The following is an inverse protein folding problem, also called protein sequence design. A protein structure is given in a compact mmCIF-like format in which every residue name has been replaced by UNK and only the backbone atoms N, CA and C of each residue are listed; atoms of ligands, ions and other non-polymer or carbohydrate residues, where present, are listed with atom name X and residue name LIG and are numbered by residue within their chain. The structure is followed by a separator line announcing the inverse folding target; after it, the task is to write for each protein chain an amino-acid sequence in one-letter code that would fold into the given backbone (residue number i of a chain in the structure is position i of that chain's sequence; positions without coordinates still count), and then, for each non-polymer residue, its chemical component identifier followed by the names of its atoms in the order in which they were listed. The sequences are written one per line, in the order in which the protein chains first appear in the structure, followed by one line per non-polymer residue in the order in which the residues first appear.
data_IF_827127524361
#
_entry.id   IF_827127524361
#
_cell.length_a   1.000
_cell.length_b   1.000
_cell.length_c   1.000
_cell.angle_alpha   90.00
_cell.angle_beta   90.00
_cell.angle_gamma   90.00
#
_symmetry.space_group_name_H-M   'P 1'
#
loop_
_entity.id
_entity.type
_entity.pdbx_description
1 polymer ?
#
# COMPACT_ATOMS: atom_id res chain seq x y z
N UNK A 1 41.12 15.49 5.16
CA UNK A 1 40.14 15.93 4.01
C UNK A 1 38.94 15.66 4.53
N UNK A 2 38.01 16.66 4.56
CA UNK A 2 36.59 16.52 4.92
C UNK A 2 36.10 15.67 3.95
N UNK A 3 35.37 14.65 4.10
CA UNK A 3 34.77 13.21 3.06
C UNK A 3 33.53 13.99 3.07
N UNK A 4 33.50 13.99 1.81
CA UNK A 4 32.59 14.01 0.91
C UNK A 4 31.07 12.87 0.90
N UNK A 5 30.10 12.81 1.45
CA UNK A 5 29.27 11.40 1.30
C UNK A 5 28.61 11.63 0.03
N UNK A 6 28.84 10.36 -0.26
CA UNK A 6 27.88 9.47 -1.28
C UNK A 6 26.68 9.42 -1.03
N UNK A 7 25.89 9.89 -1.94
CA UNK A 7 24.31 9.03 -2.00
C UNK A 7 24.00 8.19 -1.86
N UNK A 8 24.84 7.10 -2.37
CA UNK A 8 24.55 5.66 -2.76
C UNK A 8 25.00 5.25 -1.34
N UNK A 9 25.68 5.54 -0.11
CA UNK A 9 25.65 4.94 0.97
C UNK A 9 25.04 4.97 2.12
N UNK A 10 23.81 6.11 1.71
CA UNK A 10 22.96 6.41 2.61
C UNK A 10 22.16 5.35 2.85
N UNK A 11 21.72 4.54 4.37
CA UNK A 11 20.84 3.74 4.62
C UNK A 11 19.75 4.36 5.29
N UNK A 12 18.45 4.10 4.79
CA UNK A 12 17.10 4.30 5.49
C UNK A 12 16.83 3.03 6.10
N UNK A 13 17.01 2.83 7.50
CA UNK A 13 15.85 2.17 8.39
C UNK A 13 14.78 3.22 9.28
N UNK A 14 13.90 2.00 9.61
CA UNK A 14 12.70 3.08 10.00
C UNK A 14 12.25 1.89 11.17
N UNK A 15 11.62 2.60 12.07
CA UNK A 15 10.38 1.53 13.05
C UNK A 15 9.41 2.46 13.30
N UNK A 16 8.24 1.51 13.13
CA UNK A 16 6.90 1.64 13.07
C UNK A 16 6.09 1.50 14.75
N UNK A 17 5.50 2.38 15.37
CA UNK A 17 5.01 2.11 16.61
C UNK A 17 3.53 2.81 16.74
N UNK A 18 2.59 2.28 17.44
CA UNK A 18 1.27 3.21 17.77
C UNK A 18 1.25 4.04 19.25
N UNK A 19 0.46 5.03 19.22
CA UNK A 19 0.35 5.76 20.58
C UNK A 19 -0.33 4.46 21.43
N UNK A 20 0.23 5.35 23.06
CA UNK A 20 0.74 6.37 23.51
C UNK A 20 2.08 6.32 23.99
N UNK A 21 2.82 6.30 23.34
CA UNK A 21 4.57 5.78 23.74
C UNK A 21 4.95 7.20 24.23
N UNK A 22 4.54 8.49 23.89
CA UNK A 22 5.09 9.53 24.12
C UNK A 22 4.22 10.77 24.60
N UNK A 23 4.21 10.74 26.00
CA UNK A 23 3.27 11.78 26.60
C UNK A 23 4.77 12.91 27.02
N UNK A 24 5.97 12.95 26.45
CA UNK A 24 6.88 14.11 26.98
C UNK A 24 6.67 14.75 26.32
N UNK A 25 5.38 16.16 26.26
CA UNK A 25 5.24 17.30 25.86
C UNK A 25 6.43 18.61 25.16
N UNK A 26 8.07 18.16 25.86
CA UNK A 26 8.89 19.11 26.06
C UNK A 26 9.95 18.90 24.98
N UNK A 27 10.28 17.57 24.63
CA UNK A 27 11.02 17.67 23.31
C UNK A 27 10.87 15.90 22.24
N UNK A 28 10.44 16.02 21.62
CA UNK A 28 10.02 14.38 21.00
C UNK A 28 11.37 14.18 21.32
N UNK A 29 11.20 13.23 22.37
CA UNK A 29 12.55 12.63 22.98
C UNK A 29 12.54 10.95 21.89
N UNK A 30 13.83 11.48 21.01
CA UNK A 30 14.29 9.46 20.24
C UNK A 30 14.20 8.77 21.11
N UNK A 31 14.97 8.91 22.39
CA UNK A 31 15.27 8.42 23.55
C UNK A 31 13.78 7.42 24.46
N UNK A 32 12.88 8.00 24.08
CA UNK A 32 12.01 7.63 24.84
C UNK A 32 11.17 6.48 23.15
N UNK A 33 11.90 5.46 23.37
CA UNK A 33 12.00 4.24 22.35
C UNK A 33 11.48 3.60 21.91
N UNK A 34 11.18 3.84 20.31
CA UNK A 34 10.69 2.19 19.87
C UNK A 34 12.04 1.50 19.34
N UNK A 35 12.66 0.93 20.58
CA UNK A 35 14.05 0.10 20.72
C UNK A 35 14.98 0.27 19.91
N UNK A 36 16.03 0.92 20.43
CA UNK A 36 17.25 0.90 18.90
C UNK A 36 17.68 0.31 18.21
N UNK A 37 17.14 -1.11 18.81
CA UNK A 37 18.03 -2.41 18.25
C UNK A 37 17.01 -3.15 17.08
N UNK A 38 15.54 -2.98 16.97
CA UNK A 38 14.60 -3.09 16.29
C UNK A 38 14.28 -2.74 14.91
N UNK A 39 15.10 -1.39 14.58
CA UNK A 39 14.19 -0.99 13.22
C UNK A 39 14.85 -1.90 12.35
N UNK A 40 14.23 -1.47 10.90
CA UNK A 40 13.94 -2.34 10.04
C UNK A 40 14.75 -1.61 8.41
N UNK A 41 15.01 -1.68 7.91
CA UNK A 41 16.35 -1.61 6.52
C UNK A 41 15.19 -1.66 5.67
N UNK A 42 14.71 -0.10 4.86
CA UNK A 42 13.53 -0.26 3.81
C UNK A 42 14.88 -0.32 2.28
N UNK A 43 14.06 -0.87 1.72
CA UNK A 43 14.53 -0.60 0.12
C UNK A 43 13.43 0.60 -0.76
N UNK A 44 14.64 1.09 -0.72
CA UNK A 44 14.38 2.34 -1.74
C UNK A 44 14.98 3.56 -2.56
N UNK A 45 14.44 4.00 -3.94
CA UNK A 45 15.02 4.49 -4.83
C UNK A 45 15.70 5.70 -4.48
N UNK A 46 15.04 6.71 -3.88
CA UNK A 46 15.25 8.16 -3.20
C UNK A 46 14.12 8.71 -2.41
N UNK A 47 14.41 10.13 -1.65
CA UNK A 47 13.77 10.59 -0.71
C UNK A 47 14.37 12.13 -0.70
N UNK A 48 13.23 12.56 0.07
CA UNK A 48 13.38 13.92 -0.25
C UNK A 48 13.38 14.74 1.22
N UNK A 49 13.01 13.88 2.61
CA UNK A 49 12.60 14.17 3.68
C UNK A 49 13.46 15.11 4.11
N UNK A 50 12.93 16.88 4.42
CA UNK A 50 13.81 17.14 4.89
C UNK A 50 13.01 18.21 6.25
N UNK A 51 13.76 18.76 7.36
CA UNK A 51 13.33 19.63 8.04
C UNK A 51 12.47 21.38 7.45
N UNK A 52 11.37 21.82 7.19
CA UNK A 52 10.94 23.15 6.76
C UNK A 52 10.68 23.72 8.07
N UNK A 53 11.11 25.09 7.54
CA UNK A 53 10.91 26.27 9.06
C UNK A 53 9.96 26.99 8.68
N UNK A 54 8.67 27.79 8.93
CA UNK A 54 8.20 28.86 8.96
C UNK A 54 8.94 30.05 9.02
N UNK A 55 9.08 31.27 7.90
CA UNK A 55 9.56 32.66 9.02
C UNK A 55 8.76 33.63 8.74
N UNK A 56 8.58 34.02 9.60
CA UNK A 56 8.03 35.51 9.75
C UNK A 56 8.89 36.60 9.55
N UNK A 57 8.47 37.61 8.77
CA UNK A 57 8.73 38.83 8.62
C UNK A 57 8.30 39.89 9.18
N UNK A 58 8.75 40.56 10.24
CA UNK A 58 8.06 42.08 10.70
C UNK A 58 7.76 43.12 9.50
N UNK A 59 6.99 43.40 9.18
CA UNK A 59 5.98 44.09 8.14
C UNK A 59 6.63 45.80 8.52
N UNK A 60 7.07 46.31 9.73
CA UNK A 60 7.11 47.60 10.55
C UNK A 60 7.89 48.49 9.16
N UNK A 61 7.03 49.65 9.35
CA UNK A 61 7.39 51.09 8.55
C UNK A 61 8.71 51.95 8.99
N UNK A 62 10.41 51.33 8.72
CA UNK A 62 10.93 51.96 9.16
C UNK A 62 11.66 52.93 8.58
N UNK A 63 12.10 54.16 9.17
CA UNK A 63 12.55 55.22 8.56
C UNK A 63 14.12 55.15 7.73
N UNK A 64 14.71 54.11 7.94
CA UNK A 64 16.12 53.28 7.23
C UNK A 64 15.71 52.71 5.90
N UNK A 65 14.54 52.53 5.92
CA UNK A 65 13.80 51.70 4.90
C UNK A 65 14.50 50.02 4.56
N UNK A 66 14.88 50.07 5.40
CA UNK A 66 15.83 48.48 5.34
C UNK A 66 14.95 47.29 6.48
N UNK A 67 14.87 46.14 5.53
CA UNK A 67 14.03 45.54 6.29
C UNK A 67 14.92 44.48 7.43
N UNK A 68 13.92 44.08 8.37
CA UNK A 68 14.33 43.41 9.77
C UNK A 68 14.57 41.88 9.47
N UNK A 69 15.59 41.43 10.15
CA UNK A 69 15.93 39.86 9.66
C UNK A 69 14.14 39.26 10.42
N UNK A 70 13.95 38.14 9.55
CA UNK A 70 12.90 37.12 10.03
C UNK A 70 12.56 36.88 11.43
N UNK A 71 12.08 36.27 11.83
CA UNK A 71 12.26 35.23 12.96
C UNK A 71 11.57 33.96 12.58
N UNK A 72 12.25 32.56 13.10
CA UNK A 72 11.64 31.05 13.02
C UNK A 72 10.18 31.10 13.68
N UNK A 73 9.34 30.39 12.80
CA UNK A 73 8.26 29.79 13.03
C UNK A 73 8.60 28.92 13.56
N UNK A 74 6.86 27.84 13.00
CA UNK A 74 6.62 26.31 13.32
C UNK A 74 7.60 25.22 12.42
N UNK A 75 8.14 24.61 12.80
CA UNK A 75 8.63 23.21 12.59
C UNK A 75 7.86 22.31 11.78
N UNK A 76 8.60 21.73 11.15
CA UNK A 76 7.56 20.11 9.93
C UNK A 76 8.80 19.62 10.03
N UNK A 77 9.04 18.33 9.45
CA UNK A 77 9.50 17.60 8.59
C UNK A 77 8.37 17.19 7.63
N UNK A 78 8.70 17.09 6.38
CA UNK A 78 7.81 16.65 5.04
C UNK A 78 8.80 16.08 4.11
N UNK A 79 8.58 15.29 3.06
CA UNK A 79 8.89 14.74 1.78
C UNK A 79 8.54 13.68 1.69
N UNK A 80 8.90 12.95 0.48
CA UNK A 80 8.53 11.13 -0.06
C UNK A 80 9.51 10.65 -0.38
N UNK A 81 8.83 9.38 0.22
CA UNK A 81 10.04 8.09 0.06
C UNK A 81 9.82 7.31 -1.23
N UNK A 82 9.98 7.40 -2.04
CA UNK A 82 10.16 6.18 -3.33
C UNK A 82 10.94 5.03 -3.25
N UNK A 83 10.01 4.64 -3.79
CA UNK A 83 10.39 3.04 -4.14
C UNK A 83 10.21 2.03 -5.05
N UNK A 84 10.44 1.11 -5.39
CA UNK A 84 9.25 -0.33 -5.96
C UNK A 84 8.85 -0.73 -5.13
N UNK A 85 7.17 -1.01 -5.60
CA UNK A 85 6.66 -2.19 -5.09
C UNK A 85 6.86 -3.78 -4.70
N UNK A 86 7.10 -4.12 -4.50
CA UNK A 86 7.75 -5.91 -4.00
C UNK A 86 7.14 -6.05 -2.91
N UNK A 87 6.54 -7.70 -3.13
CA UNK A 87 5.74 -8.41 -1.68
C UNK A 87 6.58 -8.54 -0.31
N UNK A 88 5.69 -7.77 0.85
CA UNK A 88 6.80 -8.12 2.12
C UNK A 88 7.58 -6.88 2.46
N UNK A 89 7.45 -5.61 1.13
CA UNK A 89 8.30 -4.85 1.70
C UNK A 89 8.04 -3.41 2.48
N UNK A 90 7.02 -3.23 2.32
CA UNK A 90 6.09 -2.11 2.88
C UNK A 90 5.49 -2.22 3.77
N UNK A 91 4.78 -3.35 4.57
CA UNK A 91 3.80 -3.67 4.82
C UNK A 91 3.41 -2.57 5.98
N UNK A 92 4.32 -2.75 6.90
CA UNK A 92 4.04 -1.41 8.00
C UNK A 92 3.52 -0.17 6.94
N UNK A 93 4.00 0.52 6.00
CA UNK A 93 3.60 1.79 5.20
C UNK A 93 2.21 1.55 5.02
N UNK A 94 1.75 0.06 4.52
CA UNK A 94 0.47 -0.55 4.00
C UNK A 94 -0.70 0.38 5.37
N UNK A 95 0.23 -1.03 6.33
CA UNK A 95 -0.93 -0.35 7.60
C UNK A 95 -1.15 1.16 8.40
N UNK A 96 -0.18 1.93 7.66
CA UNK A 96 0.02 3.41 8.50
C UNK A 96 -0.67 4.18 7.44
N UNK A 97 -0.92 3.86 6.16
CA UNK A 97 -2.07 4.41 5.10
C UNK A 97 -3.26 4.05 5.40
N UNK A 98 -3.72 2.51 5.46
CA UNK A 98 -5.15 2.13 5.66
C UNK A 98 -5.21 2.06 7.36
N UNK A 99 -5.07 2.88 8.21
CA UNK A 99 -4.95 3.10 9.63
C UNK A 99 -5.76 1.53 10.12
N UNK A 100 -4.94 0.50 9.86
CA UNK A 100 -5.07 -0.89 10.46
C UNK A 100 -4.34 -1.61 10.64
N UNK A 101 -4.77 -2.79 11.38
CA UNK A 101 -3.94 -4.06 10.88
C UNK A 101 -4.41 -5.15 10.14
N UNK A 102 -2.86 -5.70 10.07
CA UNK A 102 -3.14 -6.74 9.02
C UNK A 102 -3.77 -7.80 9.37
N UNK A 103 -4.68 -8.48 9.08
CA UNK A 103 -6.01 -9.86 9.27
C UNK A 103 -4.95 -10.56 9.56
N UNK A 104 -4.88 -11.54 10.16
CA UNK A 104 -4.67 -13.10 10.06
C UNK A 104 -5.28 -14.14 9.01
N UNK A 105 -4.65 -14.70 8.75
CA UNK A 105 -4.60 -15.80 7.24
C UNK A 105 -6.05 -16.50 7.58
N UNK A 106 -6.58 -16.84 6.96
CA UNK A 106 -7.64 -17.65 6.96
C UNK A 106 -7.21 -18.85 6.05
N UNK A 107 -8.00 -20.36 6.76
CA UNK A 107 -7.79 -21.48 6.79
C UNK A 107 -9.11 -22.51 6.72
N UNK A 108 -9.34 -23.20 5.73
CA UNK A 108 -10.07 -24.17 5.91
C UNK A 108 -9.76 -25.83 5.29
N UNK A 109 -10.11 -26.87 5.51
CA UNK A 109 -9.99 -28.31 5.19
C UNK A 109 -11.54 -28.94 4.47
N UNK A 110 -11.35 -29.91 4.10
CA UNK A 110 -12.48 -31.04 3.96
C UNK A 110 -13.18 -31.11 5.03
N UNK A 111 -12.95 -31.03 6.19
CA UNK A 111 -14.35 -30.89 7.72
C UNK A 111 -15.42 -29.50 7.11
N UNK A 112 -14.39 -28.26 6.69
CA UNK A 112 -15.37 -26.99 6.41
C UNK A 112 -16.11 -27.18 5.17
N UNK A 113 -15.32 -27.20 3.68
CA UNK A 113 -15.69 -27.63 2.69
C UNK A 113 -15.94 -28.81 1.95
N UNK A 114 -15.88 -30.03 2.69
CA UNK A 114 -15.83 -31.41 2.01
C UNK A 114 -14.96 -31.92 0.74
N UNK A 115 -15.03 -31.02 -0.10
CA UNK A 115 -14.56 -30.90 -1.09
C UNK A 115 -14.16 -30.04 -2.06
N UNK A 116 -12.69 -29.93 -3.07
CA UNK A 116 -12.29 -28.93 -3.97
C UNK A 116 -12.23 -29.56 -5.66
N UNK A 117 -12.50 -29.08 -6.34
CA UNK A 117 -12.66 -29.21 -8.00
C UNK A 117 -12.17 -27.96 -8.82
N UNK A 118 -11.19 -27.93 -9.41
CA UNK A 118 -10.83 -26.95 -10.75
C UNK A 118 -11.26 -26.84 -11.87
N UNK A 119 -11.54 -26.28 -12.64
CA UNK A 119 -11.86 -25.97 -13.90
C UNK A 119 -10.89 -24.82 -14.71
N UNK A 120 -10.04 -25.13 -15.18
CA UNK A 120 -9.42 -24.14 -16.31
C UNK A 120 -10.32 -23.27 -17.30
N UNK A 121 -10.91 -24.07 -18.20
CA UNK A 121 -11.86 -23.21 -18.93
C UNK A 121 -12.66 -22.49 -18.16
N UNK A 122 -13.45 -22.88 -17.02
CA UNK A 122 -14.26 -21.48 -16.48
C UNK A 122 -13.63 -20.77 -15.44
N UNK A 123 -12.09 -21.16 -15.44
CA UNK A 123 -11.46 -20.36 -14.27
C UNK A 123 -11.95 -19.80 -12.77
N UNK A 124 -12.59 -21.47 -12.54
CA UNK A 124 -12.80 -21.34 -11.51
C UNK A 124 -12.62 -22.52 -10.21
N UNK A 125 -12.44 -22.41 -9.01
CA UNK A 125 -12.58 -23.52 -8.15
C UNK A 125 -13.81 -23.32 -7.46
N UNK A 126 -14.10 -24.62 -7.36
CA UNK A 126 -15.51 -25.09 -6.13
C UNK A 126 -15.16 -26.18 -5.65
N UNK A 127 -16.28 -25.98 -4.26
CA UNK A 127 -15.93 -26.52 -3.03
C UNK A 127 -17.15 -27.37 -3.08
N UNK A 128 -17.48 -28.67 -2.80
CA UNK A 128 -18.52 -29.47 -2.28
C UNK A 128 -19.32 -29.14 -1.57
N UNK A 129 -19.22 -28.37 -0.32
CA UNK A 129 -20.12 -28.02 0.73
C UNK A 129 -19.45 -27.18 1.54
N UNK A 130 -20.00 -26.69 2.61
CA UNK A 130 -19.99 -25.07 3.78
C UNK A 130 -20.35 -23.81 2.40
N UNK A 131 -19.79 -23.16 3.47
CA UNK A 131 -19.54 -21.40 2.71
C UNK A 131 -18.21 -20.87 2.81
N UNK A 132 -17.28 -20.95 1.59
CA UNK A 132 -15.99 -20.59 1.87
C UNK A 132 -15.64 -19.01 2.21
N UNK A 133 -17.03 -18.14 1.69
CA UNK A 133 -16.92 -17.05 2.87
C UNK A 133 -17.10 -16.91 4.33
N UNK A 134 -17.83 -17.87 4.58
CA UNK A 134 -17.99 -18.11 6.14
C UNK A 134 -16.74 -18.11 7.15
N UNK A 135 -15.90 -19.24 6.35
CA UNK A 135 -14.53 -19.38 6.48
C UNK A 135 -13.37 -18.47 6.33
N UNK A 136 -13.79 -17.55 5.80
CA UNK A 136 -12.87 -16.17 6.00
C UNK A 136 -12.04 -15.93 4.87
N UNK A 137 -12.85 -16.48 3.33
CA UNK A 137 -12.24 -16.60 1.92
C UNK A 137 -13.05 -15.32 1.27
N UNK A 138 -12.50 -14.28 0.94
CA UNK A 138 -13.18 -13.04 0.12
C UNK A 138 -12.13 -12.74 -0.88
N UNK A 139 -12.52 -11.94 -1.85
CA UNK A 139 -12.73 -10.88 -2.72
C UNK A 139 -11.51 -10.79 -3.05
N UNK A 140 -10.39 -10.42 -3.51
CA UNK A 140 -9.13 -9.67 -3.44
C UNK A 140 -8.52 -10.27 -2.72
N UNK A 141 -8.32 -11.61 -1.82
CA UNK A 141 -7.30 -12.28 -1.31
C UNK A 141 -6.46 -13.25 -2.18
N UNK A 142 -5.37 -13.81 -2.07
CA UNK A 142 -4.34 -14.59 -2.56
C UNK A 142 -4.92 -16.06 -1.59
N UNK A 143 -4.93 -16.76 -2.49
CA UNK A 143 -5.16 -18.13 -2.04
C UNK A 143 -4.15 -19.56 -2.52
N UNK A 144 -3.89 -20.26 -1.53
CA UNK A 144 -3.48 -21.28 -2.18
C UNK A 144 -4.40 -22.99 -1.60
N UNK A 145 -4.03 -24.21 -2.67
CA UNK A 145 -5.10 -25.37 -2.07
C UNK A 145 -3.47 -26.35 -1.80
N UNK A 146 -3.24 -26.84 -1.03
CA UNK A 146 -2.90 -27.83 -0.62
C UNK A 146 -3.21 -29.22 -0.34
N UNK A 147 -2.28 -30.51 -0.09
CA UNK A 147 -2.65 -31.67 0.17
C UNK A 147 -3.27 -32.24 -1.31
N UNK A 148 -3.53 -31.72 -2.58
CA UNK A 148 -3.45 -31.55 -3.79
C UNK A 148 -2.67 -32.61 -4.55
N UNK A 149 -2.74 -33.18 -6.04
CA UNK A 149 -1.98 -33.51 -6.98
C UNK A 149 -2.08 -32.98 -8.10
N UNK A 150 -1.15 -32.99 -8.83
CA UNK A 150 -0.53 -32.01 -10.02
C UNK A 150 -0.07 -30.89 -10.18
N UNK A 151 -0.42 -30.51 -11.19
CA UNK A 151 -0.03 -28.75 -11.46
C UNK A 151 -0.71 -27.53 -10.66
N UNK A 152 -1.85 -27.87 -10.02
CA UNK A 152 -2.89 -27.04 -9.37
C UNK A 152 -1.96 -27.02 -7.87
N UNK A 153 -0.87 -27.70 -7.62
CA UNK A 153 -0.37 -28.01 -6.18
C UNK A 153 0.43 -26.65 -6.11
N UNK A 154 0.28 -26.32 -5.11
CA UNK A 154 0.81 -24.83 -4.45
C UNK A 154 0.34 -23.38 -5.25
N UNK A 155 -0.18 -23.89 -6.61
CA UNK A 155 -0.51 -22.24 -7.41
C UNK A 155 -1.62 -21.61 -6.04
N UNK A 156 -0.42 -20.33 -6.57
CA UNK A 156 -1.48 -19.54 -5.34
C UNK A 156 -2.91 -18.67 -6.72
N UNK A 157 -3.75 -18.22 -6.15
CA UNK A 157 -4.98 -17.86 -6.93
C UNK A 157 -5.52 -16.34 -5.98
N UNK A 158 -5.67 -15.36 -7.01
CA UNK A 158 -6.15 -14.07 -6.39
C UNK A 158 -7.85 -14.63 -6.51
N UNK A 159 -8.62 -14.67 -5.42
CA UNK A 159 -10.59 -14.80 -6.11
C UNK A 159 -10.77 -13.42 -6.49
N UNK A 160 -11.75 -13.30 -7.51
CA UNK A 160 -12.31 -12.34 -8.27
C UNK A 160 -13.42 -11.98 -7.58
N UNK A 161 -14.13 -13.20 -6.70
CA UNK A 161 -15.31 -13.22 -6.52
C UNK A 161 -16.11 -14.90 -6.26
N UNK A 162 -17.82 -14.67 -5.55
CA UNK A 162 -17.69 -15.96 -5.31
C UNK A 162 -19.69 -16.11 -5.88
N UNK A 163 -19.56 -17.23 -6.72
CA UNK A 163 -21.28 -17.16 -6.96
C UNK A 163 -21.61 -18.87 -6.60
N UNK A 164 -22.46 -19.36 -6.93
CA UNK A 164 -23.43 -20.77 -6.76
C UNK A 164 -24.02 -20.53 -5.12
N UNK A 165 -24.70 -21.42 -4.79
CA UNK A 165 -25.31 -21.85 -3.80
C UNK A 165 -24.10 -21.85 -2.64
N UNK A 166 -24.28 -21.14 -1.38
CA UNK A 166 -23.40 -20.75 -0.46
C UNK A 166 -22.23 -20.73 -0.89
N UNK A 167 -21.98 -19.42 -1.61
CA UNK A 167 -20.94 -19.39 -1.92
C UNK A 167 -19.67 -19.98 -2.39
N UNK A 168 -20.20 -21.33 -3.37
CA UNK A 168 -19.20 -22.59 -3.58
C UNK A 168 -18.30 -22.41 -4.67
N UNK A 169 -18.37 -21.39 -5.46
CA UNK A 169 -17.94 -21.02 -6.74
C UNK A 169 -16.86 -20.25 -6.53
N UNK A 170 -15.91 -20.00 -6.16
CA UNK A 170 -14.90 -19.38 -6.61
C UNK A 170 -14.31 -18.29 -7.82
N UNK A 171 -14.35 -17.93 -8.52
CA UNK A 171 -13.47 -16.90 -9.93
C UNK A 171 -12.37 -16.84 -9.47
N UNK A 172 -11.20 -17.36 -10.20
CA UNK A 172 -10.02 -16.97 -9.79
C UNK A 172 -8.91 -16.48 -10.64
N UNK A 173 -7.92 -16.14 -10.54
CA UNK A 173 -7.14 -15.79 -11.19
C UNK A 173 -5.20 -15.94 -10.72
N UNK A 174 -4.30 -16.35 -11.87
CA UNK A 174 -4.37 -17.29 -13.05
C UNK A 174 -5.99 -18.33 -12.72
N UNK A 175 -5.90 -18.47 -14.33
CA UNK A 175 -6.84 -19.89 -14.11
C UNK A 175 -6.36 -21.15 -13.58
N UNK A 176 -6.37 -22.04 -12.91
CA UNK A 176 -5.81 -23.11 -12.90
C UNK A 176 -5.16 -23.84 -13.80
N UNK A 177 -4.07 -24.26 -13.48
CA UNK A 177 -2.98 -24.92 -14.70
C UNK A 177 -4.12 -26.46 -14.97
N UNK A 178 -4.65 -27.06 -14.71
CA UNK A 178 -5.26 -27.84 -15.15
C UNK A 178 -6.93 -28.37 -14.32
N UNK A 179 -7.86 -28.72 -15.25
CA UNK A 179 -8.79 -29.49 -14.52
C UNK A 179 -8.76 -30.18 -13.36
N UNK A 180 -9.23 -30.41 -12.43
CA UNK A 180 -9.25 -31.84 -11.39
C UNK A 180 -10.52 -31.82 -11.22
N UNK A 181 -10.73 -33.15 -11.03
CA UNK A 181 -12.17 -33.67 -10.40
C UNK A 181 -12.08 -33.34 -8.74
N UNK A 182 -13.43 -33.46 -8.27
CA UNK A 182 -13.53 -33.31 -6.54
C UNK A 182 -12.68 -34.31 -6.20
N UNK A 183 -11.80 -33.53 -5.08
CA UNK A 183 -11.00 -33.85 -4.17
C UNK A 183 -11.54 -33.84 -2.84
N UNK A 184 -11.48 -34.84 -2.29
CA UNK A 184 -12.16 -34.90 -0.42
C UNK A 184 -11.04 -34.60 0.72
N UNK A 185 -9.14 -34.43 0.12
CA UNK A 185 -8.40 -34.56 1.02
C UNK A 185 -7.42 -33.40 0.52
N UNK A 186 -7.93 -32.18 1.19
CA UNK A 186 -7.31 -30.92 0.95
C UNK A 186 -7.70 -29.87 2.09
N UNK A 187 -6.22 -28.81 2.10
CA UNK A 187 -6.32 -27.48 2.81
C UNK A 187 -6.53 -26.53 1.59
N UNK A 188 -7.25 -25.38 2.37
CA UNK A 188 -7.16 -24.23 1.62
C UNK A 188 -6.98 -23.10 2.61
N UNK A 189 -6.11 -22.07 1.67
CA UNK A 189 -5.68 -20.99 3.07
C UNK A 189 -5.25 -20.00 2.41
N UNK A 190 -5.52 -18.83 2.60
CA UNK A 190 -5.05 -17.06 2.39
C UNK A 190 -3.55 -17.68 2.68
N UNK A 191 -2.29 -16.67 1.40
CA UNK A 191 -1.35 -16.99 1.34
C UNK A 191 -1.26 -15.31 1.54
N UNK A 192 -0.26 -15.24 3.06
CA UNK A 192 -0.28 -13.74 3.25
C UNK A 192 -1.35 -13.22 4.55
N UNK A 193 -1.64 -11.80 4.13
CA UNK A 193 -2.43 -11.06 5.21
C UNK A 193 -3.00 -9.89 3.96
N UNK A 194 -4.57 -10.06 4.62
CA UNK A 194 -5.25 -8.82 3.93
C UNK A 194 -5.20 -7.67 4.69
N UNK A 195 -4.89 -6.34 4.22
CA UNK A 195 -5.75 -5.41 4.98
C UNK A 195 -6.62 -4.57 4.70
N UNK A 196 -7.69 -4.01 5.10
CA UNK A 196 -8.89 -3.06 4.74
C UNK A 196 -9.30 -1.83 5.90
N UNK A 197 -9.62 -0.99 5.05
CA UNK A 197 -9.94 0.71 5.46
C UNK A 197 -10.91 0.19 7.08
N UNK A 198 -10.83 0.56 8.00
CA UNK A 198 -11.63 0.43 9.02
C UNK A 198 -13.24 0.74 8.93
N UNK A 199 -13.97 -0.13 9.69
CA UNK A 199 -15.53 0.32 9.18
C UNK A 199 -16.02 1.32 10.91
N UNK A 200 -15.44 1.35 11.40
CA UNK A 200 -15.79 2.20 12.93
C UNK A 200 -14.50 3.80 13.09
N UNK A 201 -15.22 4.47 13.68
CA UNK A 201 -14.27 5.60 14.44
C UNK A 201 -13.20 5.11 15.33
N UNK A 202 -13.58 3.92 16.12
CA UNK A 202 -13.03 3.59 17.24
C UNK A 202 -11.53 2.58 16.25
N UNK A 203 -11.85 1.65 15.25
CA UNK A 203 -10.86 0.97 14.95
C UNK A 203 -9.78 1.40 14.66
N UNK A 204 -9.48 2.60 14.24
CA UNK A 204 -8.59 3.41 13.51
C UNK A 204 -7.08 3.09 14.33
N UNK A 205 -6.25 2.53 13.92
CA UNK A 205 -4.85 2.60 14.43
C UNK A 205 -4.10 3.58 13.70
N UNK A 206 -2.94 4.62 15.44
CA UNK A 206 -2.88 5.79 14.54
C UNK A 206 -1.15 5.32 14.50
N UNK A 207 -0.24 5.00 13.51
CA UNK A 207 0.87 4.41 13.75
C UNK A 207 1.61 5.86 13.37
N UNK A 208 2.53 5.56 13.58
CA UNK A 208 3.95 6.43 13.91
C UNK A 208 4.91 6.14 13.53
N UNK A 209 6.21 6.63 12.82
CA UNK A 209 7.35 6.22 12.18
C UNK A 209 8.34 6.94 12.66
N UNK A 210 9.75 6.57 13.10
CA UNK A 210 10.97 6.87 13.46
C UNK A 210 11.60 6.27 12.25
N UNK A 211 12.01 7.22 11.61
CA UNK A 211 12.82 7.20 10.77
C UNK A 211 14.57 7.71 10.16
N UNK A 212 15.30 7.12 10.31
CA UNK A 212 16.23 7.15 10.06
C UNK A 212 17.17 6.96 9.25
N UNK A 213 17.93 8.77 8.56
CA UNK A 213 19.11 8.04 6.87
C UNK A 213 20.41 8.66 7.78
N UNK A 214 20.98 7.31 7.72
CA UNK A 214 22.21 7.55 8.50
C UNK A 214 23.54 6.60 6.82
N UNK A 215 24.69 8.04 6.99
CA UNK A 215 25.35 7.84 5.90
C UNK A 215 26.72 7.24 7.13
N UNK A 216 27.37 6.03 6.75
CA UNK A 216 28.05 5.56 7.46
C UNK A 216 29.68 6.52 7.22
N UNK A 217 30.36 7.28 5.94
CA UNK A 217 31.06 7.84 5.59
C UNK A 217 31.52 8.96 6.29
N UNK A 218 30.22 9.39 6.68
CA UNK A 218 30.42 10.39 7.74
C UNK A 218 30.13 10.49 8.83
N UNK A 219 29.85 9.42 9.48
CA UNK A 219 29.05 8.98 10.85
C UNK A 219 27.62 10.20 11.02
N UNK A 220 26.92 10.43 10.11
CA UNK A 220 25.91 11.05 10.41
C UNK A 220 24.42 10.53 10.46
N UNK A 221 23.77 10.45 11.33
CA UNK A 221 22.63 9.72 11.01
C UNK A 221 21.52 11.02 11.55
N UNK A 222 20.13 11.04 10.84
CA UNK A 222 19.61 12.11 10.75
C UNK A 222 18.11 11.03 11.30
N UNK A 223 17.64 11.73 12.35
CA UNK A 223 16.32 10.62 12.56
C UNK A 223 15.44 11.83 12.78
N UNK A 224 14.13 11.12 11.94
CA UNK A 224 13.06 11.96 11.73
C UNK A 224 11.54 11.31 12.93
N UNK A 225 11.38 11.85 13.75
CA UNK A 225 10.48 11.32 14.99
C UNK A 225 8.76 11.56 14.90
N UNK A 226 7.85 10.66 15.09
CA UNK A 226 6.51 10.98 14.83
C UNK A 226 6.31 11.10 13.51
N UNK A 227 7.12 10.61 12.50
CA UNK A 227 6.43 10.47 11.44
C UNK A 227 4.88 10.02 11.03
N UNK A 228 4.34 10.53 10.18
CA UNK A 228 2.86 10.03 9.90
C UNK A 228 2.91 9.89 8.12
N UNK A 229 2.64 8.57 7.91
CA UNK A 229 2.28 8.47 5.86
C UNK A 229 0.67 9.29 5.67
N UNK A 230 1.18 10.00 5.10
CA UNK A 230 -0.16 11.11 4.79
C UNK A 230 -0.56 10.83 3.25
N UNK A 231 0.31 9.84 2.33
CA UNK A 231 -0.31 9.60 1.17
C UNK A 231 0.67 8.76 0.54
N UNK A 232 -0.15 7.95 -0.28
CA UNK A 232 0.38 6.80 -1.36
C UNK A 232 -0.06 6.66 -2.74
N UNK A 233 1.20 6.86 -3.51
CA UNK A 233 0.88 6.76 -4.77
C UNK A 233 1.75 5.70 -5.63
N UNK A 234 0.79 4.71 -6.25
CA UNK A 234 1.37 3.87 -6.83
C UNK A 234 1.27 3.98 -8.37
N UNK A 235 2.04 4.18 -8.80
CA UNK A 235 2.45 4.25 -10.58
C UNK A 235 2.72 2.88 -11.25
N UNK A 236 1.97 2.61 -12.61
CA UNK A 236 2.25 1.18 -13.04
C UNK A 236 2.37 1.72 -14.16
N UNK A 237 3.21 2.01 -15.10
CA UNK A 237 3.47 2.21 -16.60
C UNK A 237 3.77 0.75 -17.06
N UNK A 238 3.59 0.42 -18.45
CA UNK A 238 2.94 -0.17 -19.38
C UNK A 238 4.76 -0.95 -19.54
N UNK A 239 5.98 -0.50 -19.48
CA UNK A 239 7.19 -0.90 -20.10
C UNK A 239 8.09 -0.37 -18.63
N UNK A 240 8.07 -0.22 -17.48
CA UNK A 240 8.56 -0.09 -16.33
C UNK A 240 8.31 -1.12 -15.15
N UNK A 241 8.81 -0.62 -13.88
CA UNK A 241 8.68 -1.45 -12.62
C UNK A 241 7.46 -0.70 -11.97
N UNK A 242 6.55 -1.32 -11.38
CA UNK A 242 5.62 -0.55 -10.62
C UNK A 242 6.52 0.42 -9.78
N UNK A 243 5.96 1.74 -8.93
CA UNK A 243 6.60 2.46 -8.20
C UNK A 243 5.75 2.99 -7.29
N UNK A 244 6.26 2.72 -6.36
CA UNK A 244 5.05 3.49 -4.82
C UNK A 244 5.99 4.63 -4.23
N UNK A 245 5.20 5.91 -3.79
CA UNK A 245 5.72 6.57 -3.01
C UNK A 245 4.92 7.12 -1.97
N UNK A 246 5.46 7.24 -1.47
CA UNK A 246 4.68 7.33 0.32
C UNK A 246 5.25 8.86 0.42
N UNK A 247 3.81 9.82 0.49
CA UNK A 247 4.40 11.03 1.58
C UNK A 247 4.71 10.86 3.19
N UNK A 248 5.49 11.49 3.93
CA UNK A 248 5.53 11.27 4.87
C UNK A 248 5.48 12.99 5.69
N UNK A 249 4.92 13.07 6.89
CA UNK A 249 4.89 14.62 7.51
C UNK A 249 5.41 13.56 9.27
N UNK A 250 6.20 14.73 9.18
CA UNK A 250 7.12 14.44 11.01
C UNK A 250 7.48 15.60 11.86
N UNK A 251 7.11 15.86 12.95
CA UNK A 251 7.39 16.35 14.39
C UNK A 251 8.74 16.95 14.21
N UNK A 252 9.93 16.07 14.53
CA UNK A 252 11.20 16.44 14.82
C UNK A 252 11.92 15.83 14.19
N UNK A 253 13.40 16.63 14.52
CA UNK A 253 14.35 16.38 13.93
C UNK A 253 15.63 15.60 14.46
N UNK A 254 16.18 14.87 14.98
CA UNK A 254 17.60 14.96 15.68
C UNK A 254 18.85 14.52 14.66
N UNK A 255 19.75 15.19 15.39
CA UNK A 255 21.60 14.77 14.60
C UNK A 255 22.30 13.81 15.32
N UNK A 256 22.57 12.63 14.77
CA UNK A 256 23.47 12.19 15.65
C UNK A 256 24.87 11.84 15.07
N UNK A 257 26.00 12.08 15.47
CA UNK A 257 27.04 12.50 14.99
C UNK A 257 28.66 11.54 15.68
N UNK A 258 29.35 10.67 14.58
CA UNK A 258 30.72 10.06 15.38
C UNK A 258 29.43 9.11 16.21
N UNK A 259 29.92 9.29 17.56
CA UNK A 259 29.94 7.40 18.30
C UNK A 259 28.92 7.71 18.86
N UNK A 260 28.02 8.44 18.31
CA UNK A 260 26.42 8.32 18.89
C UNK A 260 25.52 8.02 17.72
N UNK A 261 26.07 8.02 16.63
CA UNK A 261 25.86 7.42 15.01
C UNK A 261 25.86 6.19 14.81
N UNK A 262 25.19 4.88 14.05
CA UNK A 262 23.95 5.38 14.26
C UNK A 262 22.93 5.42 15.20
N UNK A 263 21.79 5.80 15.15
CA UNK A 263 20.76 5.64 16.28
C UNK A 263 20.09 3.91 16.32
N UNK A 264 20.09 3.56 14.90
CA UNK A 264 19.68 2.26 15.05
C UNK A 264 20.94 1.19 15.09
N UNK A 265 21.08 1.03 16.23
CA UNK A 265 22.32 -0.23 15.76
C UNK A 265 22.88 -1.78 14.89
N UNK A 266 21.58 -2.19 14.91
CA UNK A 266 21.19 -3.57 14.44
C UNK A 266 19.84 -3.72 13.84
N UNK A 267 19.38 -2.92 12.81
CA UNK A 267 18.50 -2.94 12.02
C UNK A 267 18.25 -4.45 11.54
N UNK A 268 16.98 -4.95 11.28
CA UNK A 268 17.07 -5.81 10.18
C UNK A 268 17.19 -5.79 9.03
N UNK A 269 18.20 -6.79 8.37
CA UNK A 269 17.86 -6.58 6.73
C UNK A 269 17.42 -6.60 6.06
N UNK A 270 17.23 -5.22 4.56
CA UNK A 270 16.01 -5.20 3.80
C UNK A 270 15.42 -6.44 3.32
N UNK A 271 14.48 -6.47 2.72
CA UNK A 271 13.79 -7.47 1.92
C UNK A 271 14.07 -7.43 0.88
N UNK A 272 14.39 -9.44 0.05
CA UNK A 272 15.45 -9.46 -0.84
C UNK A 272 14.13 -10.25 -2.07
N UNK A 273 12.79 -9.80 -1.46
CA UNK A 273 11.67 -10.04 -2.76
C UNK A 273 12.08 -9.69 -4.06
N UNK A 274 11.28 -10.24 -4.88
CA UNK A 274 11.45 -9.94 -6.52
C UNK A 274 10.54 -8.79 -6.89
N UNK A 275 10.95 -7.86 -7.60
CA UNK A 275 10.48 -6.42 -7.95
C UNK A 275 9.16 -7.28 -9.34
N UNK A 276 8.17 -6.89 -9.28
CA UNK A 276 7.04 -7.39 -10.43
C UNK A 276 7.01 -6.40 -11.54
N UNK A 277 7.18 -7.11 -12.63
CA UNK A 277 7.00 -6.04 -13.77
C UNK A 277 5.42 -5.32 -14.26
N UNK A 278 5.14 -4.29 -14.93
CA UNK A 278 4.21 -3.71 -14.65
C UNK A 278 3.19 -4.52 -15.86
N UNK A 279 4.33 -5.64 -16.98
CA UNK A 279 3.67 -6.49 -17.96
C UNK A 279 2.96 -7.70 -17.75
N UNK A 280 3.56 -8.16 -16.36
CA UNK A 280 3.47 -9.40 -15.12
C UNK A 280 1.99 -8.97 -14.39
N UNK A 281 1.31 -7.76 -14.25
CA UNK A 281 0.40 -7.16 -13.51
C UNK A 281 -0.99 -7.75 -14.43
N UNK A 282 -2.10 -7.34 -14.00
CA UNK A 282 -3.44 -7.89 -14.30
C UNK A 282 -4.26 -6.98 -14.11
N UNK A 283 -5.27 -6.03 -14.63
CA UNK A 283 -6.19 -5.48 -14.11
C UNK A 283 -7.46 -6.09 -14.48
N UNK A 284 -8.42 -6.30 -13.35
CA UNK A 284 -9.54 -6.97 -13.38
C UNK A 284 -10.88 -6.19 -13.23
N UNK A 285 -11.65 -6.09 -14.31
CA UNK A 285 -13.20 -5.17 -14.07
C UNK A 285 -14.03 -6.05 -13.80
N UNK A 286 -14.84 -5.77 -12.75
CA UNK A 286 -16.23 -6.77 -12.75
C UNK A 286 -15.72 -7.86 -12.25
N UNK A 287 -14.80 -8.35 -12.13
CA UNK A 287 -14.19 -9.89 -12.27
C UNK A 287 -13.85 -10.33 -13.67
N UNK A 288 -13.78 -9.33 -14.93
CA UNK A 288 -13.01 -10.28 -16.00
C UNK A 288 -11.79 -9.43 -16.55
N UNK A 289 -10.84 -9.92 -17.16
CA UNK A 289 -9.34 -9.49 -17.24
C UNK A 289 -10.12 -8.50 -18.09
N UNK A 290 -9.55 -7.23 -18.11
CA UNK A 290 -9.07 -5.97 -18.69
C UNK A 290 -7.70 -5.67 -19.51
N UNK A 291 -7.69 -6.32 -20.60
CA UNK A 291 -6.19 -6.58 -21.07
C UNK A 291 -5.74 -5.67 -21.80
N UNK A 292 -6.22 -4.11 -22.69
CA UNK A 292 -5.69 -3.33 -23.10
C UNK A 292 -5.24 -1.83 -22.10
N UNK A 293 -5.12 -1.78 -21.01
CA UNK A 293 -4.59 -1.03 -20.08
C UNK A 293 -3.58 -1.17 -20.21
N UNK A 294 -2.64 0.30 -20.72
CA UNK A 294 -1.04 0.75 -20.61
C UNK A 294 -0.19 1.37 -19.43
N UNK A 295 -1.59 1.99 -18.47
CA UNK A 295 -1.02 2.59 -17.58
C UNK A 295 -1.91 2.45 -16.48
N UNK A 296 -1.52 2.68 -14.89
CA UNK A 296 -2.63 2.79 -14.09
C UNK A 296 -1.85 3.30 -12.84
N UNK A 297 -2.55 4.22 -12.37
CA UNK A 297 -2.43 4.95 -11.19
C UNK A 297 -3.93 5.30 -10.31
N UNK A 298 -2.52 4.68 -8.48
CA UNK A 298 -4.24 4.50 -7.82
C UNK A 298 -3.37 5.66 -6.54
N UNK A 299 -3.83 6.69 -6.69
CA UNK A 299 -3.55 7.40 -5.10
C UNK A 299 -4.54 7.89 -4.19
N UNK A 300 -3.85 7.33 -2.48
CA UNK A 300 -4.90 7.59 -1.84
C UNK A 300 -3.74 8.70 -0.67
N UNK A 301 -4.67 9.69 -0.26
CA UNK A 301 -4.77 10.92 0.26
C UNK A 301 -5.25 10.84 1.72
N UNK A 302 -4.73 10.94 2.95
CA UNK A 302 -5.04 11.45 4.41
C UNK A 302 -4.88 13.23 4.52
N UNK A 303 -4.49 13.69 3.95
CA UNK A 303 -3.87 15.20 3.82
C UNK A 303 -3.62 15.64 5.33
N UNK A 304 -2.49 15.47 5.72
CA UNK A 304 -0.99 15.41 6.98
C UNK A 304 -1.82 16.67 7.25
N UNK A 305 -2.17 17.13 8.94
CA UNK A 305 -2.23 18.89 9.08
C UNK A 305 -1.42 18.44 10.26
N UNK A 306 -0.44 19.41 10.36
CA UNK A 306 0.27 19.54 11.54
C UNK A 306 -0.38 20.73 11.93
N UNK A 307 -0.35 20.58 13.81
CA UNK A 307 -0.99 21.13 15.03
C UNK A 307 -0.05 22.03 15.40
N UNK A 308 -0.19 23.72 14.98
CA UNK A 308 0.92 24.60 14.98
C UNK A 308 0.32 25.26 16.81
N UNK A 309 1.01 25.31 17.11
CA UNK A 309 1.14 25.32 18.67
C UNK A 309 2.26 26.68 19.33
N UNK A 310 2.16 27.21 20.24
CA UNK A 310 3.20 28.45 21.07
C UNK A 310 3.58 27.69 22.08
N UNK A 311 5.02 26.90 21.27
CA UNK A 311 6.45 26.45 22.34
C UNK A 311 7.27 26.75 22.23
N UNK A 312 8.61 26.85 23.37
CA UNK A 312 9.98 27.48 22.35
C UNK A 312 10.78 27.31 21.60
N UNK A 313 10.11 25.74 21.57
CA UNK A 313 11.08 24.61 20.49
C UNK A 313 10.24 25.14 18.96
N UNK A 314 8.94 25.23 18.66
CA UNK A 314 8.45 25.99 17.26
C UNK A 314 8.44 24.51 16.68
N UNK A 315 8.58 23.46 17.92
CA UNK A 315 7.55 22.50 17.41
C UNK A 315 6.08 21.86 17.39
N UNK A 316 5.67 21.01 16.19
CA UNK A 316 4.33 21.14 16.36
C UNK A 316 3.43 20.07 17.19
N UNK A 317 2.16 20.15 17.56
CA UNK A 317 1.93 19.41 18.98
C UNK A 317 1.60 18.02 18.04
N UNK A 318 0.68 17.76 16.89
CA UNK A 318 0.52 16.86 16.82
C UNK A 318 -0.04 16.79 15.26
N UNK A 319 0.61 15.59 14.43
CA UNK A 319 -0.18 15.51 13.13
C UNK A 319 -1.27 15.25 13.09
N UNK A 320 -2.57 15.81 12.59
CA UNK A 320 -3.44 14.84 12.32
C UNK A 320 -3.69 14.14 10.63
N UNK A 321 -4.53 13.64 10.39
CA UNK A 321 -5.02 12.55 9.28
C UNK A 321 -6.25 13.19 9.37
N UNK A 322 -6.63 13.41 7.92
CA UNK A 322 -8.19 13.60 7.18
C UNK A 322 -8.81 12.52 7.13
N UNK A 323 -9.74 12.89 6.53
CA UNK A 323 -10.38 11.12 5.42
C UNK A 323 -9.16 10.87 4.87
N UNK A 324 -10.07 9.60 4.41
CA UNK A 324 -9.15 8.66 3.44
C UNK A 324 -9.84 8.73 1.66
N UNK A 325 -9.43 9.39 1.30
CA UNK A 325 -9.32 10.10 -0.28
C UNK A 325 -8.40 8.83 -1.38
N UNK A 326 -9.27 8.13 -1.81
CA UNK A 326 -8.91 7.52 -2.98
C UNK A 326 -9.14 7.14 -4.50
N UNK A 327 -8.16 7.74 -5.06
CA UNK A 327 -8.73 8.45 -6.38
C UNK A 327 -7.31 7.40 -7.69
N UNK A 328 -7.75 7.08 -8.89
CA UNK A 328 -6.97 6.63 -9.56
C UNK A 328 -7.55 7.30 -10.67
N UNK A 329 -6.01 7.17 -11.82
CA UNK A 329 -6.34 7.50 -13.62
C UNK A 329 -6.03 5.64 -14.14
N UNK A 330 -6.47 5.50 -15.28
CA UNK A 330 -6.05 4.46 -15.99
C UNK A 330 -5.81 5.27 -17.26
N UNK A 331 -4.98 4.51 -18.23
CA UNK A 331 -5.29 4.88 -19.93
C UNK A 331 -5.30 3.66 -20.55
N UNK A 332 -6.17 3.69 -21.59
CA UNK A 332 -6.42 1.87 -22.13
C UNK A 332 -6.71 2.43 -23.51
N UNK A 333 -6.47 1.07 -24.86
CA UNK A 333 -6.92 1.38 -25.86
C UNK A 333 -8.64 0.73 -25.77
N UNK A 334 -8.73 2.15 -26.90
CA UNK A 334 -10.78 1.99 -26.87
C UNK A 334 -10.33 0.34 -27.86
N UNK A 335 -10.91 -0.73 -27.30
CA UNK A 335 -11.26 -2.10 -27.91
C UNK A 335 -12.80 -2.16 -27.92
N UNK A 336 -13.59 -1.68 -27.46
CA UNK A 336 -15.43 -2.13 -26.91
C UNK A 336 -15.89 -0.56 -26.40
N UNK A 337 -17.35 -0.31 -26.39
CA UNK A 337 -18.32 0.75 -25.61
C UNK A 337 -17.80 0.40 -24.09
N UNK A 338 -17.67 -0.64 -23.42
CA UNK A 338 -17.47 -0.80 -22.16
C UNK A 338 -17.18 0.69 -21.37
N UNK A 339 -16.17 1.04 -21.66
CA UNK A 339 -15.67 2.39 -20.77
C UNK A 339 -16.71 3.46 -20.46
N UNK A 340 -17.21 3.73 -22.07
CA UNK A 340 -17.77 4.54 -22.68
C UNK A 340 -19.59 4.61 -21.71
N UNK A 341 -19.87 3.49 -22.14
CA UNK A 341 -21.32 2.69 -21.03
C UNK A 341 -21.43 3.32 -19.55
N UNK A 342 -20.16 2.45 -19.32
CA UNK A 342 -19.67 2.55 -17.45
C UNK A 342 -19.65 3.77 -17.11
N UNK A 343 -19.32 5.23 -18.48
CA UNK A 343 -19.43 6.47 -17.85
C UNK A 343 -20.23 7.26 -18.04
N UNK A 344 -21.00 7.07 -19.19
CA UNK A 344 -22.28 7.43 -19.52
C UNK A 344 -23.52 7.22 -18.44
N UNK A 345 -23.83 6.06 -18.36
CA UNK A 345 -24.69 5.83 -17.21
C UNK A 345 -24.20 5.41 -15.77
N UNK A 346 -22.97 6.35 -15.32
CA UNK A 346 -22.38 6.76 -14.32
C UNK A 346 -22.80 4.68 -13.13
N UNK A 347 -22.00 3.87 -13.85
CA UNK A 347 -22.64 2.86 -12.89
C UNK A 347 -21.06 2.58 -12.37
N UNK A 348 -21.08 1.92 -10.85
CA UNK A 348 -20.17 1.29 -10.21
C UNK A 348 -19.86 -0.09 -10.43
N UNK A 349 -18.59 -0.32 -10.13
CA UNK A 349 -17.56 -1.12 -10.61
C UNK A 349 -16.61 -1.80 -9.78
N UNK A 350 -16.53 -3.09 -9.82
CA UNK A 350 -15.20 -3.38 -8.92
C UNK A 350 -14.01 -3.46 -9.76
N UNK A 351 -12.64 -2.46 -8.90
CA UNK A 351 -11.14 -2.93 -9.98
C UNK A 351 -10.52 -3.81 -8.99
N UNK A 352 -9.79 -4.76 -9.17
CA UNK A 352 -8.57 -5.68 -9.01
C UNK A 352 -7.16 -5.19 -9.50
N UNK A 353 -6.51 -5.48 -9.26
CA UNK A 353 -5.33 -4.85 -9.28
C UNK A 353 -3.92 -6.37 -8.90
N UNK A 354 -3.71 -6.74 -9.82
CA UNK A 354 -3.03 -8.15 -9.41
C UNK A 354 -1.66 -7.98 -9.93
N UNK A 355 -0.78 -8.14 -9.04
CA UNK A 355 1.22 -7.53 -9.18
C UNK A 355 1.70 -8.62 -8.83
N UNK A 356 1.78 -9.75 -9.53
CA UNK A 356 3.05 -11.07 -9.36
C UNK A 356 4.11 -10.85 -9.58
N UNK A 357 5.00 -11.25 -8.70
CA UNK A 357 6.74 -11.04 -8.92
C UNK A 357 7.23 -11.72 -10.15
N UNK A 358 6.85 -13.16 -10.11
CA UNK A 358 6.80 -14.49 -11.34
C UNK A 358 6.08 -14.80 -11.80
N UNK A 359 5.43 -14.53 -12.41
CA UNK A 359 3.88 -14.96 -13.39
C UNK A 359 4.44 -16.56 -13.65
N UNK A 360 5.53 -16.75 -13.90
CA UNK A 360 5.95 -18.58 -14.32
C UNK A 360 5.70 -19.16 -13.70
N UNK A 361 5.61 -18.88 -12.10
CA UNK A 361 6.14 -19.63 -11.25
C UNK A 361 4.89 -19.62 -10.21
N UNK A 362 4.79 -20.76 -9.29
CA UNK A 362 3.10 -21.41 -8.98
C UNK A 362 2.82 -20.73 -7.70
N UNK A 363 4.30 -20.68 -7.12
CA UNK A 363 3.91 -19.80 -5.58
C UNK A 363 4.22 -18.60 -5.68
N UNK A 364 4.47 -17.86 -6.91
CA UNK A 364 4.66 -16.62 -6.65
C UNK A 364 4.33 -15.77 -5.54
N UNK A 365 5.31 -14.56 -5.13
CA UNK A 365 4.73 -13.78 -4.30
C UNK A 365 4.05 -12.80 -5.20
N UNK A 366 2.77 -11.66 -4.61
CA UNK A 366 2.39 -11.04 -5.43
C UNK A 366 1.90 -9.75 -4.18
N UNK A 367 1.27 -8.79 -4.67
CA UNK A 367 0.37 -7.93 -4.26
C UNK A 367 -0.67 -7.36 -5.09
N UNK A 368 -1.51 -7.40 -4.35
CA UNK A 368 -3.29 -7.72 -4.95
C UNK A 368 -3.71 -6.43 -4.36
N UNK A 369 -4.71 -4.96 -5.35
CA UNK A 369 -4.49 -3.69 -4.72
C UNK A 369 -6.41 -4.15 -4.99
N UNK A 370 -7.80 -4.09 -3.82
CA UNK A 370 -8.70 -4.36 -4.47
C UNK A 370 -9.85 -3.08 -3.84
N UNK A 371 -10.66 -2.23 -5.18
CA UNK A 371 -11.79 -1.52 -4.92
C UNK A 371 -12.72 -2.03 -5.06
N UNK A 372 -13.60 -2.25 -4.13
CA UNK A 372 -14.81 -3.15 -4.67
C UNK A 372 -15.84 -1.80 -5.28
N UNK A 373 -15.72 -0.63 -5.12
CA UNK A 373 -16.86 0.16 -5.46
C UNK A 373 -15.58 1.40 -6.39
N UNK A 374 -15.77 1.49 -7.64
CA UNK A 374 -15.39 2.75 -8.20
C UNK A 374 -16.21 3.39 -9.12
N UNK A 375 -15.85 4.72 -9.53
CA UNK A 375 -16.60 5.10 -10.80
C UNK A 375 -15.45 5.87 -11.66
N UNK A 376 -15.94 5.94 -12.94
CA UNK A 376 -15.30 6.70 -13.43
C UNK A 376 -16.36 8.13 -13.54
N UNK A 377 -14.91 9.16 -13.38
CA UNK A 377 -15.28 10.63 -13.58
C UNK A 377 -15.49 11.17 -14.72
N UNK A 378 -14.07 11.22 -15.75
CA UNK A 378 -13.81 11.81 -16.41
C UNK A 378 -13.23 10.84 -17.79
N UNK A 379 -14.09 10.63 -18.97
CA UNK A 379 -13.40 9.69 -19.80
C UNK A 379 -12.48 10.93 -21.10
N UNK A 380 -11.63 10.64 -21.03
CA UNK A 380 -10.67 11.51 -22.39
C UNK A 380 -9.93 10.91 -23.74
N UNK A 381 -11.21 10.94 -24.48
CA UNK A 381 -10.01 10.45 -25.78
C UNK A 381 -9.06 11.18 -26.18
N UNK A 382 -7.83 10.15 -26.81
CA UNK A 382 -6.51 10.51 -26.93
C UNK A 382 -6.48 10.23 -28.53
N UNK A 383 -6.12 10.29 -29.62
CA UNK A 383 -5.15 9.89 -30.58
C UNK A 383 -3.37 9.21 -30.67
N UNK A 384 -3.11 8.09 -30.37
CA UNK A 384 -1.93 7.51 -30.09
C UNK A 384 -1.28 6.98 -31.70
N UNK A 385 0.11 6.98 -31.56
CA UNK A 385 0.55 6.58 -32.82
C UNK A 385 0.02 5.33 -33.38
N UNK A 386 -1.16 5.17 -33.78
CA UNK A 386 -1.72 3.48 -34.21
C UNK A 386 -3.00 3.38 -33.66
N UNK A 387 -3.49 3.89 -32.95
CA UNK A 387 -4.90 3.16 -32.11
C UNK A 387 -5.46 4.91 -31.42
N UNK A 388 -6.55 4.38 -31.18
CA UNK A 388 -7.58 5.38 -30.34
C UNK A 388 -7.67 5.11 -28.65
N UNK A 389 -7.11 5.42 -28.05
CA UNK A 389 -7.07 5.56 -26.16
C UNK A 389 -7.98 6.47 -25.80
N UNK A 390 -7.92 6.51 -24.47
CA UNK A 390 -8.67 6.41 -23.72
C UNK A 390 -8.20 6.61 -22.28
N UNK A 391 -8.16 7.95 -21.84
CA UNK A 391 -7.42 8.20 -20.43
C UNK A 391 -8.48 8.50 -19.42
N UNK A 392 -9.07 7.81 -18.90
CA UNK A 392 -9.87 7.46 -17.58
C UNK A 392 -9.57 8.10 -15.93
N UNK A 393 -10.30 9.32 -15.21
CA UNK A 393 -10.19 9.43 -13.75
C UNK A 393 -11.12 8.53 -13.36
N UNK A 394 -10.97 7.80 -11.94
CA UNK A 394 -11.60 7.51 -11.57
C UNK A 394 -11.80 7.84 -10.18
N UNK A 395 -13.11 7.82 -9.24
CA UNK A 395 -12.89 7.67 -8.03
C UNK A 395 -13.17 6.14 -7.40
N UNK A 396 -12.65 6.16 -5.68
CA UNK A 396 -13.53 5.10 -5.55
C UNK A 396 -13.49 5.35 -4.11
N UNK A 397 -15.05 4.51 -3.87
CA UNK A 397 -15.64 4.75 -2.48
C UNK A 397 -16.17 3.75 -1.55
N UNK A 398 -16.11 3.65 -0.51
CA UNK A 398 -16.74 2.23 0.28
C UNK A 398 -17.65 1.65 0.00
N UNK A 399 -17.44 0.39 -0.27
CA UNK A 399 -18.53 -0.64 -0.64
C UNK A 399 -19.82 -1.04 0.48
N UNK A 400 -20.73 -0.64 0.43
CA UNK A 400 -22.26 -0.55 1.32
C UNK A 400 -22.94 -1.99 0.61
N UNK A 401 -22.66 -2.74 -0.35
CA UNK A 401 -23.36 -3.71 -0.72
C UNK A 401 -22.90 -5.15 -0.14
N UNK A 402 -24.33 -6.21 -0.37
CA UNK A 402 -23.95 -7.87 -0.01
C UNK A 402 -23.64 -8.85 -0.34
N UNK A 403 -23.00 -8.32 -1.62
CA UNK A 403 -22.23 -9.23 -2.28
C UNK A 403 -21.40 -10.47 -1.39
N UNK A 404 -21.49 -11.85 -1.48
CA UNK A 404 -20.69 -12.88 -0.37
C UNK A 404 -19.12 -12.38 -1.08
N UNK A 405 -18.54 -12.16 0.14
CA UNK A 405 -17.03 -12.41 -0.14
C UNK A 405 -16.63 -11.19 -0.51
N UNK A 406 -16.74 -10.03 -0.69
CA UNK A 406 -16.45 -8.54 -1.18
C UNK A 406 -16.90 -7.57 0.45
N UNK A 407 -15.67 -7.19 0.35
CA UNK A 407 -15.09 -6.49 2.33
C UNK A 407 -16.22 -5.27 2.09
N UNK A 408 -16.55 -4.41 3.12
CA UNK A 408 -17.75 -3.28 3.31
C UNK A 408 -16.15 -2.19 3.06
N UNK A 409 -15.74 -2.13 2.50
CA UNK A 409 -13.78 -1.21 2.44
C UNK A 409 -14.00 -0.21 1.13
N UNK A 410 -13.36 0.89 0.98
CA UNK A 410 -12.62 1.35 0.13
C UNK A 410 -12.13 0.58 -0.84
N UNK A 411 -10.77 0.20 -0.19
CA UNK A 411 -9.46 -0.15 -0.57
C UNK A 411 -9.50 -1.64 0.26
N UNK A 412 -8.90 -2.57 -0.12
CA UNK A 412 -8.31 -3.87 0.59
C UNK A 412 -6.95 -4.07 -0.39
N UNK A 413 -5.81 -4.30 0.35
CA UNK A 413 -4.71 -4.04 -0.10
C UNK A 413 -4.16 -5.94 0.36
N UNK A 414 -3.83 -6.71 -0.31
CA UNK A 414 -3.39 -8.46 0.16
C UNK A 414 -2.18 -8.49 -0.21
N UNK A 415 -1.29 -9.01 0.40
CA UNK A 415 0.67 -9.28 0.48
C UNK A 415 1.05 -10.14 0.98
N UNK A 416 1.11 -11.25 -0.13
CA UNK A 416 1.39 -12.75 -0.07
C UNK A 416 2.58 -13.08 0.76
N UNK A 417 3.47 -12.08 0.87
CA UNK A 417 4.85 -11.94 2.06
C UNK A 417 4.53 -11.38 3.43
N UNK A 418 3.12 -10.97 3.75
CA UNK A 418 2.86 -10.21 4.97
C UNK A 418 3.02 -12.05 6.19
N UNK A 419 3.30 -12.40 7.10
CA UNK A 419 3.63 -13.40 8.08
C UNK A 419 3.00 -12.84 9.16
#
# INVERSE_FOLDING_TARGET
MPVVAETRAERLAYKIYTDPLIQSQTVPDPLVDPGVDLGQVLRYLSHDLQLTKDQYRPTEMRQDRQRPMGNDGSKTIAGTIKGYLSAGTQPDFFAAIMRNTWTAASSATEAELTSVAFSKSAKTITFGGGDPVAEGLGAGQTIAVTGITGLNLNQRFSILGFSGTSNRVASVFPAPAEDLAAVTTFGVGTVGKTIVNPNATLDFVNYKFALEIYNPETDLARLYTECRVGSMDLDIPVNDNPKLDFGVMGRGRHLYKTTEAPFFTGPADETSSDIPTAMDGLLIFNGSPFGVATSVKLSIKLNPQPAKVINPQGLVAAIFLEDFVCDGTFAAYVDDSLLFDLHADNTEFGLLIYMPAQPSVAATAANTFFLPRIRILTLQEQDSAGGKMVNCTFEAARYFGTAAGVPSTTLQISDTNVV
#
